data_IF_421288794811
#
_entry.id   IF_421288794811
#
_cell.length_a   1.000
_cell.length_b   1.000
_cell.length_c   1.000
_cell.angle_alpha   90.00
_cell.angle_beta   90.00
_cell.angle_gamma   90.00
#
_symmetry.space_group_name_H-M   'P 1'
#
loop_
_entity.id
_entity.type
_entity.pdbx_description
1 polymer ?
#
# COMPACT_ATOMS: atom_id res chain seq x y z
N UNK A 1 9.15 -11.65 10.06
CA UNK A 1 8.44 -9.93 9.70
C UNK A 1 7.41 -10.85 8.20
N UNK A 2 6.98 -10.75 8.07
CA UNK A 2 6.32 -11.58 6.41
C UNK A 2 5.08 -10.62 6.36
N UNK A 3 5.04 -9.70 5.13
CA UNK A 3 4.36 -9.07 4.71
C UNK A 3 3.32 -9.92 3.81
N UNK A 4 2.23 -10.18 4.24
CA UNK A 4 0.97 -11.05 3.32
C UNK A 4 0.31 -9.45 3.08
N UNK A 5 0.24 -9.57 1.81
CA UNK A 5 -0.99 -8.69 1.06
C UNK A 5 -2.02 -9.41 1.41
N UNK A 6 -3.13 -8.77 2.12
CA UNK A 6 -4.43 -9.38 1.44
C UNK A 6 -4.98 -9.89 0.28
N UNK A 7 -5.14 -10.56 -0.81
CA UNK A 7 -5.38 -10.52 -1.37
C UNK A 7 -6.69 -11.10 -0.99
N UNK A 8 -7.64 -9.99 -1.26
CA UNK A 8 -9.29 -10.34 -0.94
C UNK A 8 -9.67 -10.86 -2.40
N UNK A 9 -9.42 -12.26 -2.99
CA UNK A 9 -9.96 -13.07 -3.86
C UNK A 9 -11.24 -13.43 -3.88
N UNK A 10 -12.32 -12.55 -3.58
CA UNK A 10 -14.21 -12.75 -4.06
C UNK A 10 -14.11 -14.02 -4.52
N UNK A 11 -14.69 -15.50 -4.60
CA UNK A 11 -15.34 -15.97 -5.28
C UNK A 11 -16.61 -15.21 -5.94
N UNK A 12 -16.80 -15.16 -7.18
CA UNK A 12 -18.00 -14.92 -8.16
C UNK A 12 -18.67 -15.46 -7.66
N UNK A 13 -20.10 -14.89 -7.21
CA UNK A 13 -21.69 -15.39 -7.08
C UNK A 13 -22.53 -14.65 -7.60
N UNK A 14 -23.60 -15.39 -8.28
CA UNK A 14 -24.29 -14.79 -8.89
C UNK A 14 -25.59 -14.52 -8.32
N UNK A 15 -25.78 -12.95 -9.43
CA UNK A 15 -27.28 -12.60 -9.14
C UNK A 15 -28.00 -11.75 -8.03
N UNK A 16 -28.51 -10.73 -8.74
CA UNK A 16 -30.10 -9.55 -7.90
C UNK A 16 -29.70 -8.61 -7.03
N UNK A 17 -29.74 -8.01 -7.30
CA UNK A 17 -30.06 -6.67 -6.85
C UNK A 17 -29.72 -6.26 -4.75
N UNK A 18 -28.70 -5.24 -4.65
CA UNK A 18 -28.66 -4.16 -4.25
C UNK A 18 -27.24 -3.53 -4.54
N UNK A 19 -26.40 -2.78 -5.32
CA UNK A 19 -25.39 -2.32 -5.16
C UNK A 19 -24.32 -1.39 -4.11
N UNK A 20 -24.90 -1.75 -2.68
CA UNK A 20 -23.45 -1.35 -1.88
C UNK A 20 -22.41 -0.98 -2.45
N UNK A 21 -21.87 -0.09 -2.25
CA UNK A 21 -20.14 -0.50 -2.55
C UNK A 21 -19.52 -1.63 -1.55
N UNK A 22 -19.41 -2.30 -1.98
CA UNK A 22 -18.64 -3.39 -1.09
C UNK A 22 -17.91 -4.37 -2.53
N UNK A 23 -16.64 -3.58 -2.39
CA UNK A 23 -15.76 -4.65 -2.90
C UNK A 23 -14.68 -4.11 -4.13
N UNK A 24 -13.90 -2.39 -3.30
CA UNK A 24 -12.87 -2.14 -4.28
C UNK A 24 -12.01 -3.24 -3.63
N UNK A 25 -10.95 -3.48 -3.90
CA UNK A 25 -9.47 -4.15 -3.42
C UNK A 25 -8.83 -2.85 -3.15
N UNK A 26 -9.13 -2.00 -2.17
CA UNK A 26 -8.92 -0.55 -1.90
C UNK A 26 -6.67 -1.07 -1.37
N UNK A 27 -6.13 -0.44 -2.38
CA UNK A 27 -4.71 -0.69 -1.92
C UNK A 27 -3.81 -0.92 -0.57
N UNK A 28 -4.17 -1.29 0.27
CA UNK A 28 -3.49 -1.26 1.39
C UNK A 28 -2.69 -2.46 2.04
N UNK A 29 -1.39 -1.95 2.28
CA UNK A 29 -0.28 -2.26 2.83
C UNK A 29 -0.28 -2.53 4.19
N UNK A 30 -0.76 -4.24 4.83
CA UNK A 30 -0.12 -4.43 6.05
C UNK A 30 0.74 -5.11 6.35
N UNK A 31 1.62 -4.85 7.33
CA UNK A 31 2.42 -5.18 8.16
C UNK A 31 2.25 -5.92 9.58
N UNK A 32 2.64 -7.68 9.50
CA UNK A 32 2.17 -8.10 10.59
C UNK A 32 3.61 -8.84 11.27
N UNK A 33 3.45 -8.92 12.52
CA UNK A 33 4.57 -9.23 13.39
C UNK A 33 4.23 -10.26 13.96
N UNK A 34 4.87 -11.25 13.15
CA UNK A 34 4.64 -13.24 13.42
C UNK A 34 5.37 -13.81 14.56
N UNK A 35 6.19 -12.50 15.31
CA UNK A 35 6.94 -13.60 16.68
C UNK A 35 6.19 -14.57 16.94
N UNK A 36 5.16 -14.65 17.90
CA UNK A 36 4.40 -14.69 18.78
C UNK A 36 3.52 -15.68 18.14
N UNK A 37 3.47 -16.26 16.86
CA UNK A 37 2.03 -16.62 15.96
C UNK A 37 2.31 -17.91 16.02
N UNK A 38 1.69 -19.11 16.73
CA UNK A 38 1.63 -20.36 16.65
C UNK A 38 2.35 -21.09 17.81
N UNK A 39 2.98 -20.25 18.63
CA UNK A 39 3.97 -20.65 19.27
C UNK A 39 2.91 -20.90 20.78
N UNK A 40 3.20 -22.44 21.51
CA UNK A 40 2.58 -22.78 22.60
C UNK A 40 3.27 -22.06 23.84
N UNK A 41 4.37 -20.97 23.98
CA UNK A 41 4.66 -20.19 24.40
C UNK A 41 5.19 -19.23 24.24
N UNK A 42 4.67 -17.72 23.49
CA UNK A 42 5.38 -16.93 22.76
C UNK A 42 6.01 -16.04 23.83
N UNK A 43 7.24 -15.39 23.12
CA UNK A 43 8.10 -15.19 23.59
C UNK A 43 7.24 -13.49 24.68
N UNK A 44 7.61 -12.62 25.47
CA UNK A 44 7.13 -11.09 25.60
C UNK A 44 7.67 -10.12 24.40
N UNK A 45 6.64 -9.84 23.84
CA UNK A 45 7.12 -8.43 22.37
C UNK A 45 7.74 -7.56 23.41
N UNK A 46 8.45 -6.70 23.75
CA UNK A 46 8.45 -4.97 24.15
C UNK A 46 7.86 -4.19 23.24
N UNK A 47 6.89 -3.99 23.77
CA UNK A 47 5.87 -2.85 22.80
C UNK A 47 6.13 -1.13 23.03
N UNK A 48 7.02 -1.09 24.04
CA UNK A 48 8.01 0.40 23.55
C UNK A 48 8.95 0.48 23.18
N UNK A 49 9.85 -0.83 22.44
CA UNK A 49 10.67 -1.10 21.16
C UNK A 49 9.79 -0.98 20.03
N UNK A 50 8.90 -2.15 19.99
CA UNK A 50 7.87 -1.52 18.73
C UNK A 50 7.39 -0.36 18.60
N UNK A 51 7.18 0.43 19.34
CA UNK A 51 6.61 1.80 19.20
C UNK A 51 7.67 2.54 18.91
N UNK A 52 8.85 2.85 19.12
CA UNK A 52 10.27 3.13 18.56
C UNK A 52 10.10 2.73 16.78
N UNK A 53 10.55 1.74 16.14
CA UNK A 53 10.01 1.47 15.00
C UNK A 53 8.94 1.45 14.43
N UNK A 54 8.10 1.32 14.49
CA UNK A 54 6.42 1.93 14.16
C UNK A 54 5.38 3.29 14.89
N UNK A 55 6.16 4.30 14.91
CA UNK A 55 5.92 5.77 15.28
C UNK A 55 4.11 5.43 15.45
N UNK A 56 3.53 5.07 14.25
CA UNK A 56 2.19 5.44 14.52
C UNK A 56 1.46 4.03 14.86
N UNK A 57 2.02 3.30 15.34
CA UNK A 57 1.38 2.84 16.41
C UNK A 57 0.99 3.30 18.02
N UNK A 58 1.40 5.03 17.68
CA UNK A 58 0.59 5.86 18.73
C UNK A 58 -0.56 6.02 18.19
N UNK A 59 -1.47 5.63 19.38
CA UNK A 59 -2.70 6.02 19.55
C UNK A 59 -3.20 7.21 18.02
N UNK A 60 -3.42 6.58 16.65
CA UNK A 60 -4.10 7.39 15.76
C UNK A 60 -5.61 7.79 15.95
N UNK A 61 -6.02 9.28 16.25
CA UNK A 61 -6.86 9.82 16.21
C UNK A 61 -8.27 9.00 15.54
N UNK A 62 -7.96 8.32 14.14
CA UNK A 62 -8.76 7.57 13.36
C UNK A 62 -7.88 6.80 12.45
N UNK A 63 -8.90 5.56 13.25
CA UNK A 63 -8.26 3.71 12.43
C UNK A 63 -9.01 4.03 11.35
N UNK A 64 -8.00 3.66 10.10
CA UNK A 64 -8.70 3.44 8.87
C UNK A 64 -9.11 1.77 8.84
N UNK A 65 -9.99 1.49 7.92
CA UNK A 65 -10.91 0.85 8.15
C UNK A 65 -10.30 -0.78 8.02
N UNK A 66 -8.98 -1.02 7.34
CA UNK A 66 -8.25 -2.40 7.64
C UNK A 66 -7.74 -2.11 8.86
N UNK A 67 -7.28 -1.30 10.09
CA UNK A 67 -6.90 -1.59 11.25
C UNK A 67 -8.22 -1.86 11.88
N UNK A 68 -9.59 -1.39 12.22
CA UNK A 68 -10.69 -1.42 12.61
C UNK A 68 -10.83 -3.31 12.61
N UNK A 69 -10.74 -3.51 11.34
CA UNK A 69 -10.94 -5.32 11.53
C UNK A 69 -10.14 -6.38 11.62
N UNK A 70 -9.20 -5.40 12.55
CA UNK A 70 -8.01 -6.40 13.19
C UNK A 70 -8.01 -6.08 15.01
N UNK A 71 -8.40 -4.63 14.80
CA UNK A 71 -8.58 -4.37 16.21
C UNK A 71 -8.87 -5.02 17.57
N UNK A 72 -9.24 -6.11 17.51
CA UNK A 72 -9.46 -7.03 18.32
C UNK A 72 -9.02 -8.64 18.30
N UNK A 73 -8.26 -8.46 17.26
CA UNK A 73 -7.34 -10.13 16.49
C UNK A 73 -6.19 -9.77 17.83
N UNK A 74 -6.30 -10.92 19.11
CA UNK A 74 -5.36 -11.05 19.64
C UNK A 74 -3.50 -11.04 19.64
N UNK A 75 -3.41 -12.07 17.73
CA UNK A 75 -2.30 -12.30 17.70
C UNK A 75 -2.92 -12.72 16.13
N UNK A 76 -1.76 -12.54 14.73
CA UNK A 76 0.04 -11.58 14.81
C UNK A 76 -0.54 -10.25 15.66
N UNK A 77 0.71 -10.07 15.75
CA UNK A 77 0.39 -7.80 15.70
C UNK A 77 0.49 -7.47 14.49
N UNK A 78 -0.45 -5.95 14.22
CA UNK A 78 -0.50 -5.92 13.12
C UNK A 78 0.01 -4.45 13.40
N UNK A 79 2.04 -4.04 13.41
CA UNK A 79 2.03 -3.06 13.79
C UNK A 79 1.94 -2.06 12.62
N UNK A 80 1.77 -2.40 11.41
CA UNK A 80 1.64 -0.90 10.32
C UNK A 80 0.23 -1.77 9.76
N UNK A 81 -0.41 -1.02 8.88
CA UNK A 81 -1.83 -1.07 8.09
C UNK A 81 -1.64 0.81 7.33
N UNK A 82 -1.32 0.44 5.87
CA UNK A 82 -1.64 2.16 5.23
C UNK A 82 -2.05 1.79 4.38
N UNK A 83 -3.19 2.74 3.96
CA UNK A 83 -3.85 2.93 2.42
C UNK A 83 -2.73 3.44 1.39
N UNK A 84 -1.50 2.38 0.95
CA UNK A 84 -0.60 2.61 0.03
C UNK A 84 -1.35 3.53 -1.13
N UNK A 85 -1.98 2.88 -2.05
CA UNK A 85 -2.70 2.52 -3.35
C UNK A 85 -4.17 3.10 -3.51
N UNK A 86 -4.27 3.79 -4.69
CA UNK A 86 -5.76 4.21 -4.77
C UNK A 86 -6.44 2.98 -5.40
N UNK A 87 -6.10 1.62 -6.40
CA UNK A 87 -6.59 0.59 -6.87
C UNK A 87 -5.86 -0.23 -6.32
N UNK A 88 -6.11 -1.64 -6.68
CA UNK A 88 -5.97 -2.86 -6.22
C UNK A 88 -4.51 -3.37 -6.46
N UNK A 89 -3.40 -3.59 -5.39
CA UNK A 89 -2.30 -3.56 -5.52
C UNK A 89 -1.95 -5.09 -6.00
N UNK A 90 -1.01 -4.99 -7.52
CA UNK A 90 -1.15 -6.15 -8.36
C UNK A 90 0.02 -7.32 -7.88
N UNK A 91 1.13 -5.95 -7.23
CA UNK A 91 2.78 -6.22 -6.60
C UNK A 91 2.81 -6.43 -5.81
N UNK A 92 3.87 -6.25 -4.83
CA UNK A 92 4.71 -6.19 -3.39
C UNK A 92 5.92 -6.70 -3.84
N UNK A 93 7.03 -6.08 -3.31
CA UNK A 93 8.51 -6.67 -3.16
C UNK A 93 9.36 -6.21 -1.56
N UNK A 94 9.93 -6.55 -1.25
CA UNK A 94 10.48 -6.39 0.47
C UNK A 94 11.76 -6.02 0.48
N UNK A 95 12.35 -5.40 0.69
CA UNK A 95 14.48 -5.12 0.79
C UNK A 95 14.15 -4.63 2.05
N UNK A 96 14.82 -6.19 2.87
CA UNK A 96 14.97 -6.44 4.34
C UNK A 96 16.00 -5.25 4.85
N UNK A 97 17.04 -5.54 4.33
CA UNK A 97 17.96 -4.81 4.78
C UNK A 97 18.11 -3.09 4.70
N UNK A 98 17.02 -2.12 3.97
CA UNK A 98 16.85 -1.18 4.12
C UNK A 98 15.23 -0.90 4.72
N UNK A 99 14.47 -2.17 5.06
CA UNK A 99 13.12 -2.16 6.20
C UNK A 99 12.05 -0.81 4.56
N UNK A 100 12.43 -1.31 3.46
CA UNK A 100 11.25 -1.03 2.19
C UNK A 100 10.81 -1.70 1.76
N UNK A 101 9.46 -1.33 1.86
CA UNK A 101 8.37 -1.57 0.78
C UNK A 101 8.00 -1.47 -0.32
N UNK A 102 8.01 -2.44 -1.55
CA UNK A 102 7.76 -1.73 -2.83
C UNK A 102 6.27 -2.23 -2.78
N UNK A 103 5.36 -0.91 -3.72
CA UNK A 103 3.91 -1.96 -4.15
C UNK A 103 3.91 -2.04 -5.05
N UNK A 104 3.21 -2.49 -6.12
CA UNK A 104 2.79 -1.69 -7.69
C UNK A 104 1.19 -2.00 -7.76
N UNK A 105 1.15 -1.40 -8.33
CA UNK A 105 -0.81 -1.45 -8.35
C UNK A 105 -1.79 -1.21 -10.18
N UNK A 106 -2.53 -0.80 -9.99
CA UNK A 106 -3.37 -1.27 -11.46
C UNK A 106 -3.82 0.57 -10.96
N UNK A 107 -3.17 1.58 -10.44
CA UNK A 107 -2.98 3.13 -10.69
C UNK A 107 -1.84 3.23 -10.81
N UNK A 108 -1.75 2.75 -11.73
CA UNK A 108 -0.32 3.10 -13.03
C UNK A 108 1.23 3.75 -11.94
N UNK A 109 1.08 3.34 -10.60
CA UNK A 109 2.31 3.55 -9.41
C UNK A 109 2.54 2.67 -9.01
N UNK A 110 4.44 2.55 -8.41
CA UNK A 110 5.44 1.79 -7.86
C UNK A 110 5.45 2.80 -6.35
N UNK A 111 5.01 2.52 -4.82
CA UNK A 111 5.23 3.47 -4.05
C UNK A 111 6.07 2.76 -3.32
N UNK A 112 6.87 3.17 -2.49
CA UNK A 112 7.71 2.70 -1.34
C UNK A 112 7.68 3.14 -0.23
N UNK A 113 7.35 2.61 0.74
CA UNK A 113 6.59 2.65 1.74
C UNK A 113 8.26 2.09 3.15
N UNK A 114 7.95 2.54 3.89
CA UNK A 114 9.14 2.13 4.97
C UNK A 114 8.31 0.80 5.82
N UNK A 115 8.68 0.07 6.63
CA UNK A 115 7.95 -0.64 7.17
C UNK A 115 7.57 -0.19 8.54
N UNK A 116 7.78 1.21 8.77
CA UNK A 116 6.63 2.38 9.57
C UNK A 116 5.46 3.12 8.89
N UNK A 117 5.22 2.09 8.05
CA UNK A 117 3.80 2.94 7.32
C UNK A 117 4.39 4.27 6.82
N UNK A 118 5.82 4.81 6.59
CA UNK A 118 6.21 6.13 6.20
C UNK A 118 6.06 6.46 4.68
N UNK A 119 5.31 7.01 4.09
CA UNK A 119 5.76 7.02 2.56
C UNK A 119 6.98 7.59 2.66
N UNK A 120 7.20 7.11 1.31
CA UNK A 120 9.13 7.67 1.07
C UNK A 120 9.21 7.69 -0.66
N UNK A 121 8.52 7.35 -1.81
CA UNK A 121 8.37 7.62 -2.61
C UNK A 121 7.67 7.28 -3.57
N UNK A 122 7.17 8.10 -4.97
CA UNK A 122 6.33 7.34 -5.97
C UNK A 122 7.37 7.09 -7.21
N UNK A 123 7.17 6.06 -7.75
CA UNK A 123 7.48 5.92 -9.37
C UNK A 123 6.85 6.00 -10.54
N UNK A 124 6.19 6.34 -11.23
CA UNK A 124 5.23 6.62 -12.75
C UNK A 124 4.48 7.48 -11.69
N UNK A 125 3.39 7.74 -12.51
CA UNK A 125 2.36 9.11 -12.77
C UNK A 125 0.88 8.51 -12.43
N UNK A 126 -0.50 8.61 -12.34
CA UNK A 126 -1.70 8.67 -12.24
C UNK A 126 -2.02 8.34 -13.55
N UNK A 127 -1.54 8.99 -14.60
CA UNK A 127 -1.33 8.22 -15.98
C UNK A 127 -1.35 7.44 -16.57
N UNK A 128 -1.89 6.36 -17.28
CA UNK A 128 -1.58 4.83 -17.89
C UNK A 128 -0.47 5.02 -18.42
N UNK A 129 0.69 3.53 -18.14
CA UNK A 129 1.57 3.66 -19.03
C UNK A 129 1.29 3.33 -20.49
N UNK A 130 2.12 4.52 -20.96
CA UNK A 130 2.32 4.21 -22.55
C UNK A 130 3.41 3.07 -23.82
N UNK A 131 3.28 2.61 -23.80
CA UNK A 131 4.43 1.43 -24.48
C UNK A 131 5.20 2.46 -25.34
N UNK A 132 6.33 2.03 -24.66
CA UNK A 132 8.08 3.11 -25.13
C UNK A 132 7.98 2.24 -26.84
N UNK A 133 7.49 2.91 -27.95
CA UNK A 133 7.39 2.43 -29.15
C UNK A 133 9.27 2.48 -29.88
N UNK A 134 9.68 1.60 -30.62
CA UNK A 134 10.81 1.61 -30.65
C UNK A 134 11.07 3.17 -31.97
N UNK A 135 9.69 2.82 -32.52
CA UNK A 135 9.68 3.86 -33.75
C UNK A 135 10.06 5.88 -33.35
N UNK A 136 9.88 5.59 -31.86
CA UNK A 136 9.66 6.98 -31.34
C UNK A 136 10.86 7.36 -30.11
N UNK A 137 11.53 8.37 -30.51
CA UNK A 137 12.74 8.88 -29.31
C UNK A 137 12.36 9.30 -28.02
N UNK A 138 12.65 8.03 -27.05
CA UNK A 138 12.63 8.44 -25.75
C UNK A 138 12.40 9.96 -25.30
N UNK A 139 12.82 11.01 -25.77
CA UNK A 139 12.71 12.26 -25.60
C UNK A 139 11.43 12.47 -25.46
N UNK A 140 10.43 12.10 -26.91
CA UNK A 140 9.18 12.67 -26.65
C UNK A 140 8.55 12.37 -25.83
N UNK A 141 8.60 11.28 -24.74
CA UNK A 141 7.70 10.99 -24.26
C UNK A 141 7.54 11.69 -22.81
N UNK A 142 8.70 12.62 -22.68
CA UNK A 142 9.03 13.12 -21.73
C UNK A 142 7.77 14.77 -21.99
N UNK A 143 7.81 15.34 -23.08
CA UNK A 143 7.55 16.54 -23.61
C UNK A 143 5.65 16.81 -23.19
N UNK A 144 5.34 15.62 -23.60
CA UNK A 144 4.04 15.61 -23.06
C UNK A 144 3.97 15.71 -21.47
N UNK A 145 5.26 15.59 -20.67
CA UNK A 145 5.02 15.54 -18.94
C UNK A 145 4.45 16.61 -18.42
N UNK A 146 6.21 17.45 -19.71
CA UNK A 146 6.55 18.69 -18.97
C UNK A 146 5.21 20.08 -19.59
N UNK A 147 4.54 19.56 -20.79
CA UNK A 147 3.59 20.82 -21.47
C UNK A 147 2.27 20.90 -20.31
N UNK A 148 2.00 20.18 -20.13
CA UNK A 148 0.61 19.95 -19.49
C UNK A 148 0.81 20.98 -17.87
N UNK A 149 1.99 20.88 -17.32
CA UNK A 149 2.51 21.94 -16.16
C UNK A 149 2.15 23.52 -16.50
N UNK A 150 2.51 23.92 -18.21
CA UNK A 150 3.07 25.15 -18.39
C UNK A 150 1.63 25.71 -18.72
N UNK A 151 0.30 25.13 -18.83
CA UNK A 151 -0.59 25.85 -19.46
C UNK A 151 -1.07 26.16 -18.68
N UNK A 152 -1.14 25.95 -17.31
CA UNK A 152 -1.93 26.35 -16.24
C UNK A 152 -1.55 27.49 -15.35
N UNK A 153 -0.03 28.13 -15.48
CA UNK A 153 0.54 29.48 -14.59
C UNK A 153 0.31 30.38 -15.78
N UNK A 154 -0.15 30.18 -17.08
CA UNK A 154 -0.21 31.56 -18.30
C UNK A 154 -1.93 32.08 -18.33
N UNK A 155 -2.47 32.13 -17.50
CA UNK A 155 -3.95 32.59 -17.63
C UNK A 155 -3.93 33.30 -16.59
N UNK A 156 -3.49 34.85 -16.12
CA UNK A 156 -3.86 35.47 -14.89
C UNK A 156 -3.65 36.92 -16.11
#
# INVERSE_FOLDING_TARGET
>A
MVLSSLLSRTRRKSSSLTKHPVGHSIGYIKVWLLSNYMLPNPPKVCVPLLTLKFPFLWKDKTDGGAKRAVRNQPLPLLPSSVRGHMQGISCLQVISSAQIILGGSADHTVRLWSFGGRYLSTLGTFRDWVPILPTIPVEKYFDDIGASWWHETSTN
#
